data_IF_551784205063
#
_entry.id   IF_551784205063
#
_cell.length_a   1.000
_cell.length_b   1.000
_cell.length_c   1.000
_cell.angle_alpha   90.00
_cell.angle_beta   90.00
_cell.angle_gamma   90.00
#
_symmetry.space_group_name_H-M   'P 1'
#
loop_
_entity.id
_entity.type
_entity.pdbx_description
1 polymer ?
#
# COMPACT_ATOMS: atom_id res chain seq x y z
N UNK A 1 35.37 13.64 18.48
CA UNK A 1 33.82 13.31 18.02
C UNK A 1 33.27 13.75 19.67
N UNK A 2 32.29 14.29 19.87
CA UNK A 2 31.91 14.56 21.22
C UNK A 2 30.86 13.80 21.37
N UNK A 3 30.37 13.50 22.21
CA UNK A 3 29.23 12.55 23.08
C UNK A 3 28.19 12.81 22.32
N UNK A 4 27.16 11.99 22.07
CA UNK A 4 25.64 11.83 21.36
C UNK A 4 24.73 12.62 21.81
N UNK A 5 24.93 12.52 23.83
CA UNK A 5 24.39 13.45 24.48
C UNK A 5 24.99 13.74 25.60
N UNK A 6 25.98 14.71 24.87
CA UNK A 6 26.49 15.63 25.45
C UNK A 6 25.88 16.56 26.42
N UNK A 7 26.23 16.47 28.27
CA UNK A 7 25.15 17.36 28.82
C UNK A 7 25.54 18.90 28.87
N UNK A 8 27.04 19.48 28.69
CA UNK A 8 27.88 20.04 28.76
C UNK A 8 27.77 20.56 26.97
N UNK A 9 27.51 21.55 26.42
CA UNK A 9 28.02 22.08 25.71
C UNK A 9 28.81 23.54 25.70
N UNK A 10 29.70 23.49 24.89
CA UNK A 10 30.54 25.27 24.90
C UNK A 10 29.71 26.22 24.61
N UNK A 11 29.49 27.32 25.00
CA UNK A 11 28.95 28.50 24.45
C UNK A 11 30.35 29.77 24.26
N UNK A 12 30.23 30.41 23.22
CA UNK A 12 32.07 31.42 23.58
C UNK A 12 31.20 32.49 24.07
N UNK A 13 32.33 32.96 24.67
CA UNK A 13 31.82 34.48 25.52
C UNK A 13 31.05 35.52 25.20
N UNK A 14 31.32 35.41 24.13
CA UNK A 14 30.36 37.14 23.37
C UNK A 14 28.94 36.12 22.84
N UNK A 15 28.59 34.98 23.31
CA UNK A 15 27.15 34.21 23.49
C UNK A 15 25.91 34.96 23.99
N UNK A 16 25.53 35.82 23.58
CA UNK A 16 24.11 36.46 24.30
C UNK A 16 22.70 35.53 24.45
N UNK A 17 22.02 34.76 25.37
CA UNK A 17 20.99 33.84 25.63
C UNK A 17 19.75 34.54 24.84
N UNK A 18 19.82 35.81 24.98
CA UNK A 18 18.68 36.65 24.42
C UNK A 18 18.56 36.92 22.69
N UNK A 19 19.59 36.52 22.10
CA UNK A 19 19.69 36.03 21.01
C UNK A 19 19.37 34.85 19.99
N UNK A 20 18.49 34.09 21.45
CA UNK A 20 18.54 32.52 20.63
C UNK A 20 19.43 31.70 20.94
N UNK A 21 18.81 30.50 20.17
CA UNK A 21 20.03 29.15 20.52
C UNK A 21 20.90 29.78 19.80
N UNK A 22 22.20 28.88 20.15
CA UNK A 22 23.32 28.44 19.14
C UNK A 22 23.72 28.56 17.63
N UNK A 23 22.82 27.91 17.18
CA UNK A 23 22.39 27.69 16.08
C UNK A 23 22.42 29.34 15.42
N UNK A 24 21.43 29.64 15.95
CA UNK A 24 20.65 31.25 15.79
C UNK A 24 22.04 32.19 15.68
N UNK A 25 22.66 32.49 16.33
CA UNK A 25 24.04 32.71 17.17
C UNK A 25 25.14 32.86 15.96
N UNK A 26 25.39 32.24 15.29
CA UNK A 26 26.13 31.22 14.20
C UNK A 26 25.47 31.49 12.98
N UNK A 27 24.38 31.55 12.97
CA UNK A 27 23.71 31.66 11.00
C UNK A 27 23.54 30.65 11.00
N UNK A 28 24.17 29.22 11.35
CA UNK A 28 23.04 27.96 11.24
C UNK A 28 22.09 27.68 11.28
N UNK A 29 21.18 26.81 9.92
CA UNK A 29 20.10 26.12 10.31
C UNK A 29 20.43 24.57 11.46
N UNK A 30 18.88 24.32 12.03
CA UNK A 30 19.38 23.33 13.11
C UNK A 30 19.66 21.70 12.35
N UNK A 31 18.93 21.85 11.32
CA UNK A 31 18.72 20.64 10.28
C UNK A 31 20.13 20.62 8.98
N UNK A 32 20.63 21.84 9.33
CA UNK A 32 21.84 22.09 8.07
C UNK A 32 21.64 21.96 6.77
N UNK A 33 22.33 21.19 5.90
CA UNK A 33 21.97 20.88 4.64
C UNK A 33 20.99 20.45 3.98
N UNK A 34 20.19 19.76 5.26
CA UNK A 34 18.78 19.50 4.58
C UNK A 34 17.45 20.74 4.60
N UNK A 35 18.21 21.71 5.68
CA UNK A 35 17.03 22.90 4.99
C UNK A 35 17.63 23.91 4.24
N UNK A 36 18.18 23.51 3.24
CA UNK A 36 19.29 24.34 2.22
C UNK A 36 17.87 25.01 1.59
N UNK A 37 17.18 24.59 0.86
CA UNK A 37 15.66 24.89 0.30
C UNK A 37 14.52 25.41 1.21
N UNK A 38 14.84 25.21 2.32
CA UNK A 38 13.35 26.14 3.10
C UNK A 38 13.01 27.26 3.08
N UNK A 39 13.58 27.99 2.36
CA UNK A 39 13.18 29.38 1.79
C UNK A 39 12.27 29.08 0.47
N UNK A 40 12.32 27.76 -0.11
CA UNK A 40 11.10 27.87 -0.86
C UNK A 40 10.13 26.89 -0.28
N UNK A 41 10.22 26.65 1.01
CA UNK A 41 8.98 25.68 1.77
C UNK A 41 9.38 23.90 1.61
N UNK A 42 10.78 23.72 0.54
CA UNK A 42 11.38 22.45 0.19
C UNK A 42 11.78 22.00 2.01
N UNK A 43 11.49 20.95 2.35
CA UNK A 43 12.45 20.17 3.00
C UNK A 43 13.07 18.95 2.52
N UNK A 44 14.16 18.56 2.50
CA UNK A 44 15.34 17.39 2.07
C UNK A 44 14.75 16.24 3.15
N UNK A 45 14.33 14.85 2.80
CA UNK A 45 13.96 14.13 4.00
C UNK A 45 14.20 12.59 3.52
N UNK A 46 14.58 11.88 4.42
CA UNK A 46 14.67 10.56 4.22
C UNK A 46 13.26 10.14 3.78
N UNK A 47 12.91 9.48 2.87
CA UNK A 47 11.64 8.67 2.82
C UNK A 47 11.92 7.33 2.17
N UNK A 48 10.70 6.42 2.69
CA UNK A 48 10.61 5.10 2.24
C UNK A 48 9.56 4.97 1.28
N UNK A 49 9.77 4.05 0.44
CA UNK A 49 8.27 3.81 -0.52
C UNK A 49 7.04 3.00 0.10
N UNK A 50 6.68 3.55 -0.08
CA UNK A 50 5.18 2.75 0.52
C UNK A 50 4.20 1.33 -0.28
N UNK A 51 5.13 1.51 -1.88
CA UNK A 51 4.37 0.32 -2.69
C UNK A 51 5.76 0.28 -3.19
N UNK A 52 5.23 -1.21 -4.41
CA UNK A 52 6.10 -1.01 -5.52
C UNK A 52 5.39 -0.12 -6.57
N UNK A 53 6.64 0.19 -7.16
CA UNK A 53 6.15 1.13 -8.65
C UNK A 53 6.85 0.49 -9.62
N UNK A 54 6.77 1.36 -11.18
CA UNK A 54 6.85 1.11 -12.60
C UNK A 54 7.67 2.72 -12.50
N UNK A 55 9.06 2.86 -12.95
CA UNK A 55 9.12 4.02 -13.10
C UNK A 55 9.13 4.54 -14.98
N UNK A 56 8.76 5.51 -15.40
CA UNK A 56 8.43 5.73 -16.89
C UNK A 56 9.52 5.79 -17.17
N UNK A 57 10.66 6.05 -16.54
CA UNK A 57 11.46 6.57 -17.34
C UNK A 57 12.33 5.80 -18.10
N UNK A 58 12.75 4.53 -17.21
CA UNK A 58 13.61 4.01 -17.28
C UNK A 58 12.91 2.01 -17.50
N UNK A 59 11.48 1.93 -17.12
CA UNK A 59 10.55 0.70 -17.09
C UNK A 59 11.19 0.00 -15.97
N UNK A 60 12.02 0.52 -15.22
CA UNK A 60 12.69 -0.57 -13.69
C UNK A 60 11.63 -0.34 -12.37
N UNK A 61 11.38 -1.54 -12.16
CA UNK A 61 10.98 -1.60 -10.76
C UNK A 61 11.81 -1.51 -9.84
N UNK A 62 10.79 -0.57 -8.88
CA UNK A 62 11.76 0.41 -7.49
C UNK A 62 9.82 -1.05 -6.48
N UNK A 63 11.17 -1.59 -5.84
CA UNK A 63 10.56 -2.37 -4.40
C UNK A 63 10.19 -1.73 -3.58
N UNK A 64 9.17 -2.10 -2.93
CA UNK A 64 8.78 -1.42 -1.26
C UNK A 64 9.68 -1.69 -0.20
N UNK A 65 9.94 -0.08 0.60
CA UNK A 65 11.07 0.52 1.30
C UNK A 65 12.43 0.59 0.88
N UNK A 66 12.24 1.19 -0.29
CA UNK A 66 13.49 1.45 -1.09
C UNK A 66 13.39 2.95 -0.69
N UNK A 67 14.95 3.62 0.01
CA UNK A 67 14.95 4.65 0.76
C UNK A 67 15.49 5.64 -0.36
N UNK A 68 14.89 7.12 -0.72
CA UNK A 68 15.50 7.91 -1.25
C UNK A 68 15.99 9.41 -0.07
N UNK A 69 16.54 10.21 -0.76
CA UNK A 69 16.38 11.59 -0.41
C UNK A 69 15.21 12.07 -1.18
N UNK A 70 14.34 12.74 -0.53
CA UNK A 70 12.92 12.83 -1.01
C UNK A 70 13.01 14.95 -0.65
N UNK A 71 12.28 15.44 -1.72
CA UNK A 71 12.17 17.11 -1.59
C UNK A 71 10.26 16.62 -1.20
N UNK A 72 10.28 17.04 0.22
CA UNK A 72 8.81 16.87 1.29
C UNK A 72 8.58 18.73 0.72
N UNK A 73 7.54 19.50 0.18
CA UNK A 73 6.94 20.31 -0.16
C UNK A 73 5.25 20.26 0.49
N UNK A 74 4.72 20.56 0.81
CA UNK A 74 3.51 21.28 1.62
C UNK A 74 2.41 22.09 0.17
N UNK A 75 1.79 21.40 -0.43
CA UNK A 75 1.08 21.62 -1.92
C UNK A 75 -0.54 22.05 -1.11
N UNK A 76 -1.16 21.67 -0.25
CA UNK A 76 -2.40 21.79 0.30
C UNK A 76 -2.83 21.24 1.62
N UNK A 77 -4.14 21.42 1.92
CA UNK A 77 -4.97 21.09 3.20
C UNK A 77 -5.92 19.81 3.07
N UNK A 78 -6.23 19.20 3.23
CA UNK A 78 -7.37 18.34 3.77
C UNK A 78 -8.17 18.74 5.02
N UNK A 79 -9.38 19.36 5.38
CA UNK A 79 -9.45 19.84 6.39
C UNK A 79 -8.57 20.51 7.26
N UNK A 80 -8.46 20.00 8.41
CA UNK A 80 -7.20 20.77 9.22
C UNK A 80 -6.05 19.74 8.63
N UNK A 81 -5.77 18.61 8.11
CA UNK A 81 -4.50 17.63 7.68
C UNK A 81 -3.80 18.42 6.24
N UNK A 82 -2.50 19.01 7.11
CA UNK A 82 -1.87 19.31 5.27
C UNK A 82 -1.48 17.89 4.11
N UNK A 83 -1.38 18.48 3.10
CA UNK A 83 -1.15 17.20 2.15
C UNK A 83 0.54 18.02 2.06
N UNK A 84 1.10 16.75 1.81
CA UNK A 84 2.26 16.59 0.92
C UNK A 84 2.97 15.92 -0.17
N UNK A 85 3.75 16.90 -1.01
CA UNK A 85 4.12 16.21 -1.94
C UNK A 85 5.89 16.25 -2.11
N UNK A 86 5.97 14.58 -2.22
CA UNK A 86 7.00 14.40 -2.60
C UNK A 86 7.83 14.22 -3.76
N UNK A 87 8.92 15.07 -4.20
CA UNK A 87 9.91 14.78 -5.46
C UNK A 87 10.95 14.11 -5.19
N UNK A 88 11.49 12.97 -5.43
CA UNK A 88 12.44 12.07 -5.65
C UNK A 88 13.25 11.36 -6.96
N UNK A 89 14.64 11.95 -7.28
CA UNK A 89 15.13 11.09 -8.30
C UNK A 89 14.91 9.84 -8.19
N UNK A 90 14.85 8.99 -9.90
CA UNK A 90 15.13 7.48 -9.60
C UNK A 90 16.38 7.00 -9.58
N UNK A 91 17.17 5.58 -9.05
CA UNK A 91 18.34 5.23 -8.99
C UNK A 91 19.18 5.07 -10.19
N UNK A 92 18.35 4.88 -11.05
CA UNK A 92 19.09 4.28 -12.26
C UNK A 92 18.40 5.22 -13.00
N UNK A 93 18.15 6.01 -13.29
CA UNK A 93 17.54 7.07 -14.53
C UNK A 93 17.39 8.60 -13.95
N UNK A 94 18.04 10.04 -14.80
CA UNK A 94 17.37 11.25 -14.48
C UNK A 94 15.82 11.80 -13.97
N UNK A 95 15.22 11.17 -14.32
CA UNK A 95 13.61 11.26 -14.13
C UNK A 95 13.72 10.94 -12.53
N UNK A 96 12.48 11.98 -12.70
CA UNK A 96 11.78 12.29 -11.21
C UNK A 96 10.79 12.42 -11.06
N UNK A 97 10.05 11.60 -9.85
CA UNK A 97 8.37 11.24 -10.26
C UNK A 97 7.86 11.81 -8.66
N UNK A 98 6.47 12.15 -8.59
CA UNK A 98 5.90 12.74 -7.13
C UNK A 98 4.80 11.81 -6.67
N UNK A 99 4.93 11.82 -5.75
CA UNK A 99 3.89 11.37 -4.77
C UNK A 99 3.61 12.18 -3.83
N UNK A 100 2.09 12.25 -3.37
CA UNK A 100 1.20 13.05 -3.00
C UNK A 100 0.78 12.41 -1.69
N UNK A 101 0.55 12.42 -0.61
CA UNK A 101 -0.23 12.41 0.76
C UNK A 101 -1.52 12.39 0.05
N UNK A 102 -2.87 11.06 0.40
CA UNK A 102 -4.03 11.19 0.86
C UNK A 102 -4.47 10.47 1.57
N UNK A 103 -5.14 11.58 2.44
CA UNK A 103 -5.48 11.68 4.08
C UNK A 103 -7.22 11.03 3.95
N UNK A 104 -7.76 11.09 2.67
CA UNK A 104 -9.33 10.54 2.60
C UNK A 104 -8.79 9.16 2.73
N UNK A 105 -8.25 8.24 1.83
CA UNK A 105 -7.95 6.97 1.68
C UNK A 105 -6.20 6.35 2.73
N UNK A 106 -5.72 7.40 3.35
CA UNK A 106 -4.69 7.13 4.27
C UNK A 106 -3.98 5.92 3.33
N UNK A 107 -3.55 6.73 2.18
CA UNK A 107 -2.88 6.18 1.05
C UNK A 107 -2.07 7.04 0.54
N UNK A 108 -1.10 6.59 -0.55
CA UNK A 108 -0.33 7.78 -1.50
C UNK A 108 -0.37 7.49 -2.90
N UNK A 109 -0.55 8.42 -3.30
CA UNK A 109 -1.44 8.84 -4.79
C UNK A 109 0.31 9.71 -5.52
N UNK A 110 0.28 8.76 -7.02
CA UNK A 110 1.25 8.78 -8.03
C UNK A 110 0.99 9.82 -8.65
N UNK A 111 1.40 10.88 -8.59
CA UNK A 111 1.00 12.24 -9.30
C UNK A 111 1.85 12.75 -11.13
N UNK A 112 3.29 12.06 -10.98
CA UNK A 112 3.90 12.08 -11.96
C UNK A 112 5.35 10.93 -11.93
N UNK A 113 5.51 10.16 -13.23
CA UNK A 113 6.97 9.96 -13.88
C UNK A 113 7.18 8.58 -13.06
N UNK A 114 6.06 7.93 -12.68
CA UNK A 114 5.81 6.08 -12.04
C UNK A 114 4.65 6.07 -11.95
N UNK A 115 4.26 4.52 -12.62
CA UNK A 115 3.05 3.44 -12.36
C UNK A 115 3.04 2.49 -10.84
N UNK A 116 2.23 2.78 -10.62
CA UNK A 116 1.95 1.90 -9.06
C UNK A 116 1.65 0.24 -9.96
N UNK A 117 2.44 -0.21 -8.99
CA UNK A 117 2.18 -1.84 -9.72
C UNK A 117 0.79 -2.07 -8.72
N UNK A 118 -0.58 -2.52 -9.44
CA UNK A 118 -1.22 -2.97 -8.78
C UNK A 118 -1.01 -4.09 -8.36
N UNK A 119 -1.02 -4.61 -7.15
CA UNK A 119 -1.12 -6.05 -6.91
C UNK A 119 -2.37 -6.46 -5.66
N UNK A 120 -3.32 -5.64 -5.83
CA UNK A 120 -4.65 -5.82 -5.16
C UNK A 120 -5.04 -7.04 -5.69
N UNK A 121 -5.74 -7.74 -4.31
CA UNK A 121 -6.18 -9.14 -5.20
C UNK A 121 -7.42 -8.42 -5.60
N UNK A 122 -7.66 -8.82 -6.95
CA UNK A 122 -9.17 -9.23 -7.58
C UNK A 122 -10.00 -10.48 -6.88
N UNK A 123 -11.04 -10.62 -6.53
CA UNK A 123 -11.57 -11.72 -6.07
C UNK A 123 -12.15 -11.92 -7.36
N UNK A 124 -12.64 -11.27 -7.79
CA UNK A 124 -13.35 -11.68 -9.51
C UNK A 124 -12.17 -12.65 -10.41
N UNK A 125 -10.58 -12.22 -10.34
CA UNK A 125 -10.11 -12.78 -11.26
C UNK A 125 -9.50 -14.80 -11.24
N UNK A 126 -10.00 -15.34 -9.76
CA UNK A 126 -9.90 -16.37 -8.90
C UNK A 126 -10.71 -17.10 -9.07
N UNK A 127 -11.77 -17.03 -9.59
CA UNK A 127 -13.40 -17.66 -9.87
C UNK A 127 -13.19 -18.44 -8.09
N UNK A 128 -12.82 -17.54 -7.21
CA UNK A 128 -13.64 -17.18 -5.93
C UNK A 128 -14.64 -16.87 -5.75
N UNK A 129 -15.58 -17.37 -4.68
CA UNK A 129 -16.82 -16.91 -3.63
C UNK A 129 -16.52 -14.87 -3.78
N UNK A 130 -16.82 -14.45 -4.62
CA UNK A 130 -16.83 -12.88 -4.25
C UNK A 130 -17.80 -12.39 -3.03
N UNK A 131 -17.30 -12.37 -2.08
CA UNK A 131 -18.04 -11.54 -0.93
C UNK A 131 -18.81 -10.63 -1.81
N UNK A 132 -20.27 -10.46 -1.69
CA UNK A 132 -21.54 -9.80 -2.60
C UNK A 132 -20.95 -8.20 -2.57
N UNK A 133 -21.01 -7.36 -3.44
CA UNK A 133 -20.59 -5.99 -3.28
C UNK A 133 -21.14 -5.07 -2.03
N UNK A 134 -20.60 -4.01 -1.96
CA UNK A 134 -20.45 -3.41 -0.49
C UNK A 134 -22.02 -2.57 -0.49
N UNK A 135 -22.53 -2.35 -1.58
CA UNK A 135 -23.72 -1.92 -2.19
C UNK A 135 -25.01 -2.31 -1.36
N UNK A 136 -24.44 -4.19 -1.89
CA UNK A 136 -25.66 -5.00 -2.11
C UNK A 136 -25.81 -5.47 -0.89
N UNK A 137 -24.57 -5.41 0.73
CA UNK A 137 -24.67 -6.01 1.44
C UNK A 137 -25.39 -4.46 2.22
N UNK A 138 -25.61 -3.54 2.03
CA UNK A 138 -25.90 -2.35 2.49
C UNK A 138 -27.41 -2.62 2.46
N UNK A 139 -27.87 -2.49 0.99
CA UNK A 139 -29.13 -2.90 0.42
C UNK A 139 -30.23 -4.06 1.61
N UNK A 140 -29.20 -5.06 1.66
CA UNK A 140 -30.22 -6.43 2.43
C UNK A 140 -30.16 -5.80 3.61
N UNK A 141 -28.78 -4.91 4.34
CA UNK A 141 -29.22 -4.45 6.00
C UNK A 141 -30.31 -3.21 5.62
N UNK A 142 -30.34 -2.69 4.99
CA UNK A 142 -31.52 -1.57 4.99
C UNK A 142 -33.01 -2.12 4.37
N UNK A 143 -32.83 -2.57 3.23
CA UNK A 143 -34.46 -3.08 2.98
C UNK A 143 -34.62 -4.65 3.27
N UNK A 144 -35.68 -4.78 3.56
CA UNK A 144 -36.38 -6.13 4.36
C UNK A 144 -37.13 -7.18 2.95
N UNK A 145 -37.92 -6.69 1.98
CA UNK A 145 -38.01 -7.03 0.62
C UNK A 145 -36.96 -7.60 0.07
N UNK A 146 -35.76 -6.49 -0.20
CA UNK A 146 -34.65 -6.94 -1.28
C UNK A 146 -33.47 -8.48 -0.66
N UNK A 147 -33.45 -8.31 0.83
CA UNK A 147 -33.27 -9.34 1.81
C UNK A 147 -33.92 -10.86 1.57
N UNK A 148 -35.01 -10.45 1.64
CA UNK A 148 -35.87 -11.62 1.70
C UNK A 148 -36.08 -11.96 0.01
N UNK A 149 -36.00 -11.48 -0.75
CA UNK A 149 -36.30 -12.00 -2.03
C UNK A 149 -34.46 -12.49 -2.40
N UNK A 150 -33.29 -12.01 -2.00
CA UNK A 150 -32.06 -12.57 -2.18
C UNK A 150 -31.93 -14.15 -1.60
N UNK A 151 -32.89 -14.21 -0.09
CA UNK A 151 -32.59 -15.04 0.54
C UNK A 151 -33.24 -16.36 -0.43
N UNK A 152 -34.41 -16.19 -0.87
CA UNK A 152 -35.16 -17.30 -1.78
C UNK A 152 -34.29 -17.45 -3.12
N UNK A 153 -33.72 -16.17 -3.76
CA UNK A 153 -32.97 -16.79 -4.88
C UNK A 153 -31.39 -17.74 -4.58
N UNK A 154 -31.39 -17.90 -3.51
CA UNK A 154 -30.02 -18.26 -2.98
C UNK A 154 -30.46 -19.83 -2.31
N UNK A 155 -31.74 -20.13 -2.16
CA UNK A 155 -32.23 -21.45 -2.14
C UNK A 155 -32.40 -21.85 -2.85
N UNK A 156 -32.95 -21.39 -4.34
CA UNK A 156 -33.24 -21.76 -5.36
C UNK A 156 -31.86 -22.41 -6.22
N UNK A 157 -31.02 -21.72 -6.10
CA UNK A 157 -29.20 -21.79 -6.45
C UNK A 157 -28.70 -23.12 -5.61
N UNK A 158 -29.00 -23.30 -4.55
CA UNK A 158 -28.97 -24.43 -3.71
C UNK A 158 -29.37 -25.62 -4.20
N UNK A 159 -30.69 -25.82 -4.19
CA UNK A 159 -31.30 -26.64 -4.77
C UNK A 159 -31.12 -27.19 -6.31
N UNK A 160 -30.79 -26.15 -6.61
CA UNK A 160 -30.40 -26.42 -8.41
C UNK A 160 -28.91 -27.36 -8.20
N UNK A 161 -28.06 -26.95 -7.03
CA UNK A 161 -26.81 -27.32 -7.14
C UNK A 161 -26.96 -28.86 -6.39
N UNK A 162 -27.94 -28.87 -5.65
CA UNK A 162 -27.64 -30.00 -5.00
C UNK A 162 -27.94 -31.34 -5.89
N UNK A 163 -28.38 -31.23 -6.77
CA UNK A 163 -27.77 -32.88 -7.62
C UNK A 163 -26.94 -33.15 -7.88
N UNK A 164 -26.23 -32.20 -8.49
CA UNK A 164 -24.88 -32.02 -8.91
C UNK A 164 -24.09 -32.55 -7.98
N UNK A 165 -23.88 -31.94 -6.93
CA UNK A 165 -23.10 -32.32 -5.53
C UNK A 165 -23.50 -33.77 -5.38
N UNK A 166 -24.95 -34.26 -5.07
CA UNK A 166 -25.16 -35.55 -4.94
C UNK A 166 -24.25 -36.78 -5.94
N UNK A 167 -24.66 -35.84 -7.15
CA UNK A 167 -24.13 -37.37 -8.32
C UNK A 167 -22.67 -36.99 -8.77
N UNK A 168 -21.67 -36.29 -7.88
CA UNK A 168 -20.22 -36.24 -7.36
C UNK A 168 -19.88 -37.40 -6.55
N UNK A 169 -20.81 -36.83 -5.32
CA UNK A 169 -20.53 -37.84 -3.88
C UNK A 169 -20.73 -38.95 -4.47
N UNK A 170 -21.68 -39.39 -5.15
CA UNK A 170 -22.13 -40.87 -6.01
C UNK A 170 -20.85 -41.68 -6.46
N UNK A 171 -20.49 -40.44 -7.60
CA UNK A 171 -19.25 -40.67 -8.08
C UNK A 171 -18.07 -41.25 -7.45
N UNK A 172 -17.57 -40.09 -6.61
CA UNK A 172 -16.42 -40.29 -5.63
C UNK A 172 -16.97 -41.54 -4.58
N UNK A 173 -17.59 -41.91 -4.38
CA UNK A 173 -17.39 -42.94 -3.64
C UNK A 173 -17.71 -44.34 -4.05
N UNK A 174 -17.95 -44.19 -5.48
CA UNK A 174 -17.86 -45.51 -6.24
C UNK A 174 -16.16 -45.79 -6.79
N UNK A 175 -15.51 -44.76 -6.95
CA UNK A 175 -14.43 -44.83 -7.58
C UNK A 175 -13.54 -44.88 -6.13
N UNK A 176 -13.89 -44.62 -4.62
CA UNK A 176 -13.26 -45.11 -3.86
C UNK A 176 -13.46 -46.48 -2.93
N UNK A 177 -14.16 -46.85 -3.56
CA UNK A 177 -14.83 -48.24 -2.46
C UNK A 177 -13.60 -49.26 -3.16
N UNK A 178 -12.97 -49.05 -4.13
CA UNK A 178 -11.39 -49.81 -4.39
C UNK A 178 -10.22 -49.13 -4.78
N UNK A 179 -9.73 -48.82 -3.36
CA UNK A 179 -8.57 -48.22 -3.59
C UNK A 179 -7.38 -48.74 -3.85
N UNK A 180 -7.28 -50.51 -4.31
CA UNK A 180 -6.56 -51.26 -4.48
C UNK A 180 -6.29 -51.02 -6.29
N UNK A 181 -7.60 -51.33 -6.81
CA UNK A 181 -7.63 -50.75 -8.55
C UNK A 181 -7.28 -49.37 -8.91
N UNK A 182 -7.85 -48.27 -8.08
CA UNK A 182 -7.50 -46.44 -8.24
C UNK A 182 -6.00 -46.78 -8.01
N UNK A 183 -4.90 -46.93 -7.31
CA UNK A 183 -3.52 -46.66 -6.93
C UNK A 183 -2.98 -47.45 -8.17
N UNK A 184 -3.14 -48.88 -8.69
CA UNK A 184 -2.80 -49.97 -9.60
C UNK A 184 -3.00 -48.99 -10.82
N UNK A 185 -4.35 -48.53 -11.55
CA UNK A 185 -3.97 -47.50 -12.73
C UNK A 185 -3.30 -46.23 -12.69
N UNK A 186 -3.06 -45.70 -11.42
CA UNK A 186 -2.16 -44.70 -11.38
C UNK A 186 -1.03 -44.75 -11.37
N UNK A 187 -0.27 -45.94 -10.77
CA UNK A 187 0.95 -46.28 -10.79
C UNK A 187 1.31 -47.13 -12.45
N UNK A 188 0.28 -47.62 -13.31
CA UNK A 188 0.53 -47.87 -14.53
C UNK A 188 0.54 -46.51 -15.41
N UNK A 189 0.00 -45.30 -15.41
CA UNK A 189 -0.08 -44.31 -16.14
C UNK A 189 0.92 -43.40 -15.82
N UNK A 190 2.09 -43.16 -14.57
CA UNK A 190 3.10 -42.94 -14.10
C UNK A 190 4.26 -43.27 -14.39
N UNK A 191 4.75 -44.94 -15.19
CA UNK A 191 5.85 -45.67 -15.24
C UNK A 191 5.61 -45.13 -16.99
#
# INVERSE_FOLDING_TARGET
MGERKGVNKYYPPDYDPSRGGLNKSQGTHALRERARKLHLGILIIRFEMPYNIWCEGCNNHIGTGVRYNAEKKKVGMYYSTPIYQFRMKCHLCPNHFEIKTDPANLDYEIVSGARRQERRWDPTENEQVVPEDKEITRKMAVDAMFKLEHGVGDKVKSQEVDPVLQKLERFQAHRWHDDYSSNKTLRSAMR
#
